data_IF_829417400180
#
_entry.id   IF_829417400180
#
_cell.length_a   1.000
_cell.length_b   1.000
_cell.length_c   1.000
_cell.angle_alpha   90.00
_cell.angle_beta   90.00
_cell.angle_gamma   90.00
#
_symmetry.space_group_name_H-M   'P 1'
#
loop_
_entity.id
_entity.type
_entity.pdbx_description
1 polymer ?
#
# COMPACT_ATOMS: atom_id res chain seq x y z
N UNK A 1 -2.80 13.17 -12.50
CA UNK A 1 -2.13 12.31 -11.36
C UNK A 1 -2.64 11.67 -10.69
N UNK A 2 -4.04 12.07 -9.51
CA UNK A 2 -4.48 11.35 -9.31
C UNK A 2 -5.32 9.52 -9.92
N UNK A 3 -4.76 9.59 -11.21
CA UNK A 3 -5.57 8.33 -12.13
C UNK A 3 -4.46 7.00 -11.83
N UNK A 4 -3.24 7.12 -11.65
CA UNK A 4 -2.38 6.13 -10.95
C UNK A 4 -2.92 5.75 -10.03
N UNK A 5 -3.04 6.63 -8.52
CA UNK A 5 -3.40 5.99 -7.64
C UNK A 5 -5.02 5.50 -7.60
N UNK A 6 -4.90 6.12 -8.07
CA UNK A 6 -7.00 5.49 -8.39
C UNK A 6 -6.59 4.03 -8.77
N UNK A 7 -6.49 3.84 -10.07
CA UNK A 7 -5.87 2.48 -10.67
C UNK A 7 -5.65 1.26 -9.83
N UNK A 8 -4.25 1.88 -9.00
CA UNK A 8 -3.20 1.31 -8.17
C UNK A 8 -4.85 0.66 -7.22
N UNK A 9 -5.38 1.43 -6.38
CA UNK A 9 -6.44 1.05 -5.30
C UNK A 9 -7.38 0.24 -6.03
N UNK A 10 -8.08 0.40 -6.70
CA UNK A 10 -9.06 0.16 -7.68
C UNK A 10 -8.27 -1.85 -7.60
N UNK A 11 -7.28 -1.94 -8.44
CA UNK A 11 -6.46 -2.86 -8.64
C UNK A 11 -6.64 -3.95 -7.54
N UNK A 12 -6.25 -3.24 -6.48
CA UNK A 12 -6.10 -4.20 -5.46
C UNK A 12 -6.85 -4.26 -4.73
N UNK A 13 -8.18 -3.81 -4.45
CA UNK A 13 -9.57 -3.87 -4.05
C UNK A 13 -10.08 -5.08 -4.46
N UNK A 14 -10.18 -5.24 -6.04
CA UNK A 14 -11.01 -5.91 -6.80
C UNK A 14 -10.27 -7.22 -7.03
N UNK A 15 -9.02 -7.26 -6.43
CA UNK A 15 -8.01 -8.86 -6.61
C UNK A 15 -8.03 -9.07 -5.03
N UNK A 16 -8.92 -10.20 -4.65
CA UNK A 16 -8.71 -11.22 -3.70
C UNK A 16 -7.62 -11.33 -2.44
N UNK A 17 -6.66 -11.93 -3.76
CA UNK A 17 -5.17 -11.87 -3.65
C UNK A 17 -4.28 -11.48 -3.31
N UNK A 18 -4.45 -9.89 -3.85
CA UNK A 18 -3.82 -9.10 -3.10
C UNK A 18 -4.37 -8.20 -2.20
N UNK A 19 -5.60 -8.43 -1.78
CA UNK A 19 -5.98 -7.74 -0.09
C UNK A 19 -5.22 -9.31 0.53
N UNK A 20 -5.82 -10.00 0.61
CA UNK A 20 -5.03 -11.43 1.37
C UNK A 20 -3.60 -10.96 1.84
N UNK A 21 -2.79 -10.39 0.84
CA UNK A 21 -1.14 -10.01 1.04
C UNK A 21 -1.07 -8.84 2.18
N UNK A 22 -2.23 -7.99 2.42
CA UNK A 22 -2.17 -6.89 3.45
C UNK A 22 -2.01 -7.88 4.76
N UNK A 23 -2.47 -8.89 5.37
CA UNK A 23 -2.35 -9.67 6.27
C UNK A 23 -1.67 -10.76 6.41
N UNK A 24 -0.63 -10.88 5.34
CA UNK A 24 0.44 -11.73 5.66
C UNK A 24 1.32 -11.29 6.85
N UNK A 25 2.11 -12.39 7.39
CA UNK A 25 3.35 -12.04 7.88
C UNK A 25 4.32 -12.30 7.76
N UNK A 26 5.19 -10.48 7.88
CA UNK A 26 6.05 -10.68 7.49
C UNK A 26 6.70 -9.42 8.15
N UNK A 27 8.08 -9.43 8.04
CA UNK A 27 8.83 -8.44 9.13
C UNK A 27 8.86 -6.59 8.21
N UNK A 28 9.12 -5.84 9.60
CA UNK A 28 8.68 -4.60 8.98
C UNK A 28 9.59 -4.12 7.79
N UNK A 29 9.41 -3.47 7.18
CA UNK A 29 10.11 -3.07 6.08
C UNK A 29 9.71 -4.00 5.18
N UNK A 30 9.26 -5.01 4.46
CA UNK A 30 8.80 -6.15 3.74
C UNK A 30 7.73 -5.57 2.70
N UNK A 31 8.17 -5.51 1.80
CA UNK A 31 6.54 -5.58 0.73
C UNK A 31 5.80 -6.59 0.85
N UNK A 32 4.34 -6.04 0.97
CA UNK A 32 3.12 -7.02 0.77
C UNK A 32 2.46 -7.29 -0.60
N UNK A 33 2.75 -6.12 -1.06
CA UNK A 33 2.26 -5.89 -2.39
C UNK A 33 2.74 -4.79 -3.08
N UNK A 34 2.59 -5.20 -4.57
CA UNK A 34 2.20 -6.24 -5.32
C UNK A 34 3.39 -7.44 -5.38
N UNK A 35 3.67 -8.96 -5.78
CA UNK A 35 5.00 -9.46 -5.55
C UNK A 35 5.91 -8.57 -6.58
N UNK A 36 7.19 -8.65 -6.30
CA UNK A 36 8.18 -8.25 -6.61
C UNK A 36 8.33 -8.36 -7.98
N UNK A 37 8.52 -8.13 -8.56
CA UNK A 37 8.94 -8.25 -10.52
C UNK A 37 8.74 -7.25 -11.34
N UNK A 38 9.80 -7.04 -12.10
CA UNK A 38 9.69 -5.62 -12.99
C UNK A 38 8.46 -5.48 -13.48
N UNK A 39 7.71 -6.46 -14.02
CA UNK A 39 6.44 -6.42 -14.67
C UNK A 39 5.38 -5.54 -13.32
N UNK A 40 5.10 -6.11 -12.33
CA UNK A 40 4.55 -5.80 -11.24
C UNK A 40 4.59 -3.89 -10.69
N UNK A 41 5.86 -3.91 -10.94
CA UNK A 41 6.77 -2.76 -10.77
C UNK A 41 6.66 -1.44 -11.55
N UNK A 42 6.11 -1.52 -12.57
CA UNK A 42 5.82 -0.40 -13.85
C UNK A 42 4.19 -0.55 -13.65
N UNK A 43 3.45 -1.81 -13.92
CA UNK A 43 2.06 -2.13 -13.97
C UNK A 43 1.52 -1.46 -12.93
N UNK A 44 2.11 -1.41 -11.58
CA UNK A 44 1.01 -1.25 -10.28
C UNK A 44 1.51 0.41 -10.13
N UNK A 45 3.01 0.50 -10.27
CA UNK A 45 3.52 2.16 -9.91
C UNK A 45 3.92 2.49 -8.64
N UNK A 46 3.27 1.76 -7.79
CA UNK A 46 3.32 1.66 -6.28
C UNK A 46 2.98 0.05 -5.81
N UNK A 47 3.23 0.80 -4.67
CA UNK A 47 3.89 -0.56 -3.62
C UNK A 47 3.41 -0.28 -1.95
N UNK A 48 3.12 -1.55 -1.25
CA UNK A 48 2.48 -1.09 0.01
C UNK A 48 3.57 -2.50 0.94
N UNK A 49 4.47 -1.96 1.66
CA UNK A 49 5.56 -2.50 2.81
C UNK A 49 4.59 -2.62 4.17
N UNK A 50 5.04 -3.67 4.87
CA UNK A 50 4.97 -3.84 6.14
C UNK A 50 5.63 -2.61 7.05
N UNK A 51 4.99 -2.40 8.11
CA UNK A 51 5.53 -1.72 9.32
C UNK A 51 5.64 -2.43 10.35
N UNK A 52 6.23 -1.60 11.38
CA UNK A 52 6.22 -1.93 12.97
C UNK A 52 4.95 -2.50 13.30
N UNK A 53 4.57 -3.00 14.54
CA UNK A 53 3.69 -3.41 15.25
C UNK A 53 3.16 -2.08 16.11
N UNK A 54 1.74 -1.52 16.45
CA UNK A 54 1.81 -0.35 17.41
C UNK A 54 1.64 -0.62 18.48
N UNK A 55 2.54 0.13 19.09
CA UNK A 55 2.64 -0.32 21.08
C UNK A 55 2.19 -0.09 21.57
N UNK A 56 0.91 0.64 21.36
CA UNK A 56 -0.61 0.87 22.42
C UNK A 56 -1.48 -0.04 21.32
N UNK A 57 -1.75 -0.79 20.59
CA UNK A 57 -2.48 -1.43 19.96
C UNK A 57 -2.09 -3.05 19.39
N UNK A 58 -1.81 -4.08 20.11
CA UNK A 58 -1.69 -5.31 19.76
C UNK A 58 -1.95 -5.98 18.81
N UNK A 59 -1.49 -6.22 17.31
CA UNK A 59 -2.02 -7.34 16.40
C UNK A 59 -2.28 -6.08 15.42
N UNK A 60 -1.98 -4.22 15.63
CA UNK A 60 -2.10 -3.99 14.29
C UNK A 60 -0.62 -3.32 14.37
N UNK A 61 -0.68 -3.29 12.54
CA UNK A 61 0.36 -3.32 12.05
C UNK A 61 0.52 -1.67 11.29
N UNK A 62 1.20 -0.85 11.19
CA UNK A 62 1.55 0.23 10.03
C UNK A 62 1.66 -0.57 8.43
N UNK A 63 1.31 0.10 8.10
CA UNK A 63 1.72 -0.27 6.28
C UNK A 63 1.81 1.04 5.68
N UNK A 64 2.60 0.70 4.36
CA UNK A 64 3.27 2.17 3.87
C UNK A 64 2.98 2.03 2.79
N UNK A 65 2.34 3.14 2.50
CA UNK A 65 2.38 2.90 0.49
C UNK A 65 3.70 3.68 0.13
N UNK A 66 4.69 3.34 -1.09
CA UNK A 66 5.42 3.88 -1.60
C UNK A 66 5.16 3.88 -3.12
N UNK A 67 5.64 4.93 -3.64
CA UNK A 67 6.20 4.72 -5.60
C UNK A 67 7.56 3.93 -5.65
N UNK A 68 6.89 3.22 -6.76
CA UNK A 68 7.98 2.75 -7.32
C UNK A 68 8.87 3.29 -7.88
N UNK A 69 10.36 3.10 -8.36
CA UNK A 69 11.23 3.54 -9.32
C UNK A 69 10.36 3.85 -10.70
N UNK A 70 9.81 2.82 -10.68
CA UNK A 70 9.28 2.34 -12.01
C UNK A 70 8.29 3.37 -12.71
N UNK A 71 7.50 4.10 -11.53
CA UNK A 71 6.61 4.83 -11.50
C UNK A 71 6.63 5.26 -13.10
N UNK A 72 5.28 5.33 -13.79
CA UNK A 72 5.38 6.09 -15.65
C UNK A 72 4.31 7.15 -15.19
N UNK A 73 3.73 7.66 -14.19
CA UNK A 73 2.91 8.77 -13.90
C UNK A 73 3.56 9.95 -13.76
N UNK A 74 3.91 10.95 -14.14
CA UNK A 74 4.21 12.61 -14.10
C UNK A 74 4.46 13.02 -12.63
N UNK A 75 3.31 12.87 -12.08
CA UNK A 75 2.79 13.40 -10.44
C UNK A 75 3.46 12.24 -9.53
N UNK A 76 3.67 10.99 -9.66
CA UNK A 76 4.26 10.01 -8.93
C UNK A 76 5.87 10.31 -9.01
N UNK A 77 6.43 10.90 -10.36
CA UNK A 77 7.87 10.44 -10.49
C UNK A 77 8.23 11.87 -9.78
N UNK A 78 7.87 13.33 -10.22
CA UNK A 78 7.65 14.11 -9.42
C UNK A 78 7.62 14.21 -8.19
N UNK A 79 6.65 13.40 -7.05
CA UNK A 79 6.76 13.22 -5.84
C UNK A 79 8.20 12.68 -5.54
N UNK A 80 8.23 11.32 -5.84
CA UNK A 80 9.48 10.50 -5.75
C UNK A 80 10.69 11.08 -5.84
N UNK A 81 10.96 11.94 -7.24
CA UNK A 81 12.16 13.17 -6.97
C UNK A 81 12.49 13.68 -5.53
N UNK A 82 11.30 14.39 -5.41
CA UNK A 82 11.39 15.16 -4.47
C UNK A 82 11.76 14.26 -2.36
N UNK A 83 11.12 12.78 -2.83
CA UNK A 83 10.85 12.10 -1.80
C UNK A 83 11.33 11.03 -2.08
N UNK A 84 12.41 10.30 -2.25
CA UNK A 84 13.20 8.86 -2.94
C UNK A 84 12.88 7.76 -2.42
N UNK A 85 12.76 7.86 -0.93
CA UNK A 85 12.45 7.03 -0.03
C UNK A 85 11.60 7.37 1.18
N UNK A 86 10.58 8.10 0.35
CA UNK A 86 9.33 8.74 1.26
C UNK A 86 8.38 7.31 1.14
N UNK A 87 7.62 7.30 2.27
CA UNK A 87 6.36 7.22 2.23
C UNK A 87 5.39 7.87 1.99
N UNK A 88 4.18 8.07 0.74
CA UNK A 88 3.36 8.77 0.03
C UNK A 88 2.41 8.59 0.92
N UNK A 89 2.09 7.26 1.82
CA UNK A 89 0.98 7.49 2.86
C UNK A 89 1.49 6.59 3.65
N UNK A 90 0.28 6.04 4.51
CA UNK A 90 0.70 5.70 5.85
C UNK A 90 -0.78 5.32 6.52
N UNK A 91 -1.16 3.77 6.79
CA UNK A 91 -2.65 2.99 7.05
C UNK A 91 -2.00 2.43 8.40
N UNK A 92 -3.21 1.68 9.21
CA UNK A 92 -2.87 0.95 10.30
C UNK A 92 -3.98 -0.16 9.48
N UNK A 93 -3.78 -1.61 10.11
CA UNK A 93 -4.23 -2.71 9.56
C UNK A 93 -4.22 -3.87 10.83
N UNK A 94 -5.28 -3.94 10.84
CA UNK A 94 -5.51 -5.35 11.96
C UNK A 94 -5.30 -6.83 11.41
N UNK A 95 -4.00 -7.27 11.70
CA UNK A 95 -3.59 -8.15 11.02
C UNK A 95 -4.22 -9.57 11.83
N UNK A 96 -4.35 -9.52 12.51
CA UNK A 96 -5.37 -10.37 14.08
C UNK A 96 -6.85 -10.18 13.28
N UNK A 97 -7.55 -9.76 12.15
CA UNK A 97 -8.92 -9.28 11.86
C UNK A 97 -9.14 -11.07 11.33
N UNK A 98 -10.43 -11.57 11.83
CA UNK A 98 -11.07 -12.72 11.42
C UNK A 98 -11.16 -13.01 9.85
N UNK A 99 -11.12 -14.17 9.12
CA UNK A 99 -10.81 -14.31 7.88
C UNK A 99 -11.68 -13.75 6.82
N UNK A 100 -13.19 -13.44 7.70
CA UNK A 100 -14.49 -13.29 7.51
C UNK A 100 -14.47 -11.40 7.08
N UNK A 101 -13.85 -10.83 8.12
CA UNK A 101 -13.32 -8.83 8.50
C UNK A 101 -12.37 -8.92 7.67
N UNK A 102 -11.55 -9.89 7.10
CA UNK A 102 -9.73 -9.05 6.26
C UNK A 102 -10.72 -8.45 5.06
N UNK A 103 -11.24 -8.75 4.06
CA UNK A 103 -12.09 -8.16 2.89
C UNK A 103 -12.27 -6.78 3.37
N UNK A 104 -12.89 -6.53 4.06
CA UNK A 104 -13.76 -4.99 4.67
C UNK A 104 -12.31 -4.26 5.18
N UNK A 105 -11.58 -5.14 6.17
CA UNK A 105 -10.37 -4.20 6.41
C UNK A 105 -9.22 -3.67 5.54
N UNK A 106 -9.16 -4.73 4.80
CA UNK A 106 -8.10 -4.63 3.66
C UNK A 106 -8.65 -3.56 2.86
N UNK A 107 -10.02 -3.49 2.23
CA UNK A 107 -10.73 -2.58 1.55
C UNK A 107 -10.58 -1.11 2.25
N UNK A 108 -10.89 -1.08 3.25
CA UNK A 108 -10.49 0.09 4.46
C UNK A 108 -9.12 0.97 4.49
N UNK A 109 -8.17 -0.26 4.54
CA UNK A 109 -6.84 0.31 4.63
C UNK A 109 -6.46 0.89 3.33
N UNK A 110 -6.67 0.10 2.09
CA UNK A 110 -6.61 0.81 0.85
C UNK A 110 -7.19 2.13 0.32
N UNK A 111 -8.38 2.06 0.88
CA UNK A 111 -9.61 3.69 0.45
C UNK A 111 -8.28 4.96 1.31
N UNK A 112 -7.78 4.50 2.66
CA UNK A 112 -7.47 5.21 3.62
C UNK A 112 -5.76 5.63 2.81
N UNK A 113 -5.05 4.69 2.43
CA UNK A 113 -3.31 4.66 1.56
C UNK A 113 -4.48 5.72 1.00
N UNK A 114 -5.11 5.45 -0.17
CA UNK A 114 -5.23 6.06 -1.47
C UNK A 114 -5.88 7.66 -1.29
N UNK A 115 -6.68 8.12 -0.48
CA UNK A 115 -7.25 9.39 0.37
C UNK A 115 -5.85 10.07 0.98
N UNK A 116 -5.25 9.57 1.71
CA UNK A 116 -4.10 10.14 2.14
C UNK A 116 -3.24 10.70 0.96
N UNK A 117 -2.36 9.52 -0.10
CA UNK A 117 -1.51 9.50 -0.36
C UNK A 117 -1.99 10.79 -1.79
N UNK A 118 -3.39 11.19 -2.24
CA UNK A 118 -3.78 12.33 -3.09
C UNK A 118 -3.89 13.35 -2.32
N UNK A 119 -3.79 13.35 -1.17
CA UNK A 119 -3.40 14.44 -0.70
C UNK A 119 -2.34 15.02 -0.95
N UNK A 120 -1.34 13.99 -1.13
CA UNK A 120 -0.03 14.26 -0.23
C UNK A 120 1.13 14.71 -1.70
N UNK A 121 0.40 14.37 -2.95
CA UNK A 121 0.78 14.86 -4.75
C UNK A 121 0.37 16.21 -5.04
#
# INVERSE_FOLDING_TARGET
>A
MSGALKKFGDKVVNDPKQVAKLFKEAAPGTRLLPSRTPKNDAEYQCRVDVGEEIKDKPGYYNVYLQVNSQAQSDGLQDWLKKNPHGNLAAAQINRKAKDEERPEEGKRVMAELIAQAKKNL
#
